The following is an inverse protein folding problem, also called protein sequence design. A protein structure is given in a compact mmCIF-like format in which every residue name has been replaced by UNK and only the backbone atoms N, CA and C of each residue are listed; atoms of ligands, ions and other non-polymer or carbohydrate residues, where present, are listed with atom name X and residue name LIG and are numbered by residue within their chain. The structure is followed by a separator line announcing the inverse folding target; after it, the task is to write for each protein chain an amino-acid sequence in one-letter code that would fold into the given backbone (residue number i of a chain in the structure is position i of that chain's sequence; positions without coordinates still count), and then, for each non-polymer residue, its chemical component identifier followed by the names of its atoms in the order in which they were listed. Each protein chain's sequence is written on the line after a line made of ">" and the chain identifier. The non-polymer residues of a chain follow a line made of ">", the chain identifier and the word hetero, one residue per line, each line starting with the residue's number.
data_IF_147627711678
#
_entry.id   IF_147627711678
#
_cell.length_a   1.000
_cell.length_b   1.000
_cell.length_c   1.000
_cell.angle_alpha   90.00
_cell.angle_beta   90.00
_cell.angle_gamma   90.00
#
_symmetry.space_group_name_H-M   'P 1'
#
loop_
_entity.id
_entity.type
_entity.pdbx_description
1 polymer ?
#
# COMPACT_ATOMS: atom_id res chain seq x y z
N UNK A 1 -38.62 -7.75 -6.52
CA UNK A 1 -38.15 -8.29 -8.04
C UNK A 1 -36.77 -9.61 -7.85
N UNK A 2 -35.95 -8.85 -7.11
CA UNK A 2 -34.96 -9.89 -6.58
C UNK A 2 -35.55 -11.33 -5.66
N UNK A 3 -36.33 -11.25 -4.85
CA UNK A 3 -36.96 -12.55 -4.30
C UNK A 3 -37.37 -13.28 -5.52
N UNK A 4 -37.75 -13.22 -6.61
CA UNK A 4 -38.28 -13.80 -7.13
C UNK A 4 -37.31 -14.18 -8.15
N UNK A 5 -36.12 -13.86 -8.69
CA UNK A 5 -34.93 -14.08 -9.10
C UNK A 5 -34.12 -15.26 -8.85
N UNK A 6 -34.72 -15.01 -7.18
CA UNK A 6 -33.25 -15.96 -5.82
C UNK A 6 -34.29 -17.18 -6.04
N UNK A 7 -35.84 -17.19 -6.24
CA UNK A 7 -36.87 -18.65 -6.03
C UNK A 7 -36.62 -18.98 -7.12
N UNK A 8 -36.00 -18.66 -8.87
CA UNK A 8 -36.13 -18.93 -9.73
C UNK A 8 -34.50 -19.52 -9.96
N UNK A 9 -33.21 -19.55 -9.46
CA UNK A 9 -31.92 -19.96 -8.52
C UNK A 9 -32.04 -21.35 -8.57
N UNK A 10 -31.17 -22.22 -8.86
CA UNK A 10 -30.66 -23.24 -8.54
C UNK A 10 -30.44 -23.54 -7.12
N UNK A 11 -30.77 -24.69 -6.42
CA UNK A 11 -30.89 -24.47 -5.52
C UNK A 11 -29.03 -24.88 -4.97
N UNK A 12 -28.12 -25.54 -5.39
CA UNK A 12 -26.94 -25.20 -5.58
C UNK A 12 -26.33 -23.89 -5.36
N UNK A 13 -26.48 -23.50 -6.39
CA UNK A 13 -25.99 -21.91 -6.82
C UNK A 13 -26.55 -21.31 -5.63
N UNK A 14 -27.64 -21.20 -4.69
CA UNK A 14 -28.30 -20.30 -4.06
C UNK A 14 -27.27 -20.80 -2.67
N UNK A 15 -27.02 -21.63 -2.21
CA UNK A 15 -26.34 -22.82 -1.45
C UNK A 15 -24.49 -22.31 -1.03
N UNK A 16 -24.10 -21.50 -2.55
CA UNK A 16 -22.60 -21.50 -2.79
C UNK A 16 -22.98 -19.64 -2.16
N UNK A 17 -24.01 -19.44 -2.58
CA UNK A 17 -24.36 -17.53 -2.22
C UNK A 17 -24.50 -17.46 -1.16
N UNK A 18 -25.31 -18.07 -0.28
CA UNK A 18 -25.18 -18.11 0.95
C UNK A 18 -24.04 -18.44 2.02
N UNK A 19 -23.09 -19.10 1.43
CA UNK A 19 -21.75 -19.87 2.20
C UNK A 19 -21.31 -18.60 1.96
N UNK A 20 -20.97 -17.82 0.66
CA UNK A 20 -20.33 -16.89 0.69
C UNK A 20 -20.16 -15.30 1.37
N UNK A 21 -22.10 -15.53 1.50
CA UNK A 21 -22.79 -14.13 2.56
C UNK A 21 -22.27 -14.31 4.00
N UNK A 22 -21.46 -15.96 4.68
CA UNK A 22 -21.61 -16.37 5.26
C UNK A 22 -22.99 -16.77 6.05
N UNK A 23 -23.82 -16.96 5.22
CA UNK A 23 -25.40 -17.60 5.69
C UNK A 23 -24.96 -18.97 6.23
N UNK A 24 -25.97 -19.82 6.77
CA UNK A 24 -26.01 -21.07 6.52
C UNK A 24 -26.98 -22.01 5.42
N UNK A 25 -25.91 -22.69 4.81
CA UNK A 25 -25.89 -23.50 3.69
C UNK A 25 -27.20 -24.75 3.71
N UNK A 26 -27.51 -25.48 4.64
CA UNK A 26 -28.41 -26.41 4.94
C UNK A 26 -29.24 -25.77 5.10
N UNK A 27 -29.93 -24.96 4.89
CA UNK A 27 -31.33 -24.27 4.76
C UNK A 27 -32.11 -25.20 3.51
N UNK A 28 -33.85 -25.13 4.03
CA UNK A 28 -34.74 -25.50 3.13
C UNK A 28 -34.41 -24.14 1.95
N UNK A 29 -34.67 -24.40 0.08
CA UNK A 29 -34.32 -23.92 -0.59
C UNK A 29 -35.39 -22.10 -0.15
N UNK A 30 -36.68 -22.11 0.28
CA UNK A 30 -37.41 -21.21 0.45
C UNK A 30 -36.54 -20.22 1.86
N UNK A 31 -36.11 -20.45 2.52
CA UNK A 31 -35.58 -20.21 3.70
C UNK A 31 -34.17 -19.29 3.78
N UNK A 32 -33.31 -20.21 2.72
CA UNK A 32 -32.22 -19.64 1.77
C UNK A 32 -32.42 -18.34 1.09
N UNK A 33 -33.41 -18.51 0.26
CA UNK A 33 -34.02 -16.95 -0.35
C UNK A 33 -34.03 -15.93 0.52
N UNK A 34 -35.41 -16.31 1.79
CA UNK A 34 -35.16 -15.10 2.76
C UNK A 34 -34.65 -14.52 3.33
N UNK A 35 -33.55 -15.81 3.59
CA UNK A 35 -32.45 -15.39 4.43
C UNK A 35 -31.10 -14.30 3.53
N UNK A 36 -31.20 -14.97 2.22
CA UNK A 36 -30.24 -13.84 1.51
C UNK A 36 -31.07 -12.53 1.33
N UNK A 37 -32.43 -12.80 0.98
CA UNK A 37 -33.05 -11.33 0.78
C UNK A 37 -32.82 -10.46 2.19
N UNK A 38 -33.07 -11.11 3.42
CA UNK A 38 -32.61 -10.13 4.38
C UNK A 38 -31.82 -9.59 4.72
N UNK A 39 -30.36 -10.29 4.06
CA UNK A 39 -29.77 -9.97 4.33
C UNK A 39 -28.89 -8.94 3.42
N UNK A 40 -29.13 -9.27 2.39
CA UNK A 40 -29.33 -7.71 1.15
C UNK A 40 -29.77 -6.34 1.52
N UNK A 41 -31.12 -6.94 2.52
CA UNK A 41 -31.65 -5.28 2.94
C UNK A 41 -31.23 -4.39 3.85
N UNK A 42 -30.42 -5.61 5.24
CA UNK A 42 -29.56 -4.83 5.89
C UNK A 42 -28.15 -4.56 5.46
N UNK A 43 -27.39 -4.46 4.75
CA UNK A 43 -26.29 -4.37 4.18
C UNK A 43 -27.07 -3.14 3.68
N UNK A 44 -28.25 -2.77 2.43
CA UNK A 44 -28.49 -1.72 1.79
C UNK A 44 -28.88 -0.54 3.05
N UNK A 45 -29.33 -1.41 4.13
CA UNK A 45 -29.95 0.05 5.03
C UNK A 45 -28.37 0.17 6.10
N UNK A 46 -27.31 -0.68 6.15
CA UNK A 46 -26.42 -0.30 6.71
C UNK A 46 -25.66 0.99 5.62
N UNK A 47 -25.57 0.69 5.08
CA UNK A 47 -25.26 1.76 3.73
C UNK A 47 -25.82 3.05 3.70
N UNK A 48 -26.91 2.88 3.60
CA UNK A 48 -27.70 4.10 3.61
C UNK A 48 -27.85 4.80 5.06
N UNK A 49 -27.68 4.07 6.01
CA UNK A 49 -27.40 4.49 7.57
C UNK A 49 -25.99 5.41 7.82
N UNK A 50 -24.80 4.81 6.60
CA UNK A 50 -23.52 5.25 6.79
C UNK A 50 -23.35 6.87 6.06
N UNK A 51 -24.14 6.30 4.78
CA UNK A 51 -23.97 7.70 3.70
C UNK A 51 -25.02 8.94 4.89
N UNK A 52 -26.01 8.85 5.32
CA UNK A 52 -26.64 9.48 6.11
C UNK A 52 -25.65 10.16 6.90
N UNK A 53 -24.94 9.12 7.85
CA UNK A 53 -23.92 9.96 9.09
C UNK A 53 -23.09 10.62 8.23
N UNK A 54 -22.24 10.29 7.30
CA UNK A 54 -21.68 11.21 6.26
C UNK A 54 -22.42 12.78 6.12
N UNK A 55 -23.30 12.25 5.41
CA UNK A 55 -23.91 13.25 4.93
C UNK A 55 -24.48 14.58 6.77
N UNK A 56 -24.70 13.70 7.92
CA UNK A 56 -25.06 14.84 8.62
C UNK A 56 -23.64 15.68 9.26
N UNK A 57 -22.51 14.78 9.16
CA UNK A 57 -21.18 14.95 9.72
C UNK A 57 -20.92 16.34 8.72
N UNK A 58 -20.97 16.32 7.47
CA UNK A 58 -21.04 17.44 6.55
C UNK A 58 -21.47 18.66 6.97
N UNK A 59 -22.92 18.24 6.68
CA UNK A 59 -24.03 19.40 7.45
C UNK A 59 -23.57 19.92 8.41
N UNK A 60 -23.41 19.29 9.64
CA UNK A 60 -22.82 19.78 11.00
C UNK A 60 -21.42 20.99 11.04
N UNK A 61 -20.64 20.58 10.12
CA UNK A 61 -19.29 21.29 9.89
C UNK A 61 -19.73 22.44 9.59
N UNK A 62 -20.90 22.13 7.95
CA UNK A 62 -20.99 23.39 7.30
C UNK A 62 -21.65 24.73 8.56
N UNK A 63 -22.72 24.14 9.34
CA UNK A 63 -23.51 25.33 10.27
C UNK A 63 -22.44 25.59 11.41
N UNK A 64 -21.48 24.68 11.80
CA UNK A 64 -20.65 25.10 12.36
C UNK A 64 -19.93 26.69 11.88
N UNK A 65 -19.31 26.61 10.52
CA UNK A 65 -18.58 27.29 9.99
C UNK A 65 -19.56 28.53 9.46
N UNK A 66 -20.84 28.14 9.47
CA UNK A 66 -21.96 29.55 9.21
C UNK A 66 -22.21 30.60 10.28
N UNK A 67 -21.86 29.43 11.47
CA UNK A 67 -22.07 30.43 12.89
C UNK A 67 -20.74 31.27 12.83
N UNK A 68 -19.96 31.14 12.63
CA UNK A 68 -18.61 32.17 12.71
C UNK A 68 -18.93 33.26 12.34
N UNK A 69 -17.82 34.07 12.97
CA UNK A 69 -18.29 35.85 12.54
C UNK A 69 -17.25 35.69 11.29
N UNK A 70 -17.58 36.72 10.55
CA UNK A 70 -16.67 37.07 9.18
C UNK A 70 -15.62 37.36 9.65
N UNK A 71 -14.84 37.89 10.86
CA UNK A 71 -13.43 37.81 11.00
C UNK A 71 -13.02 36.46 11.36
N UNK A 72 -13.87 35.36 12.10
CA UNK A 72 -13.18 34.15 12.40
C UNK A 72 -12.91 33.85 11.29
N UNK A 73 -14.00 33.46 10.01
CA UNK A 73 -13.84 32.97 8.87
C UNK A 73 -12.47 33.46 8.35
N UNK A 74 -12.68 34.60 8.15
CA UNK A 74 -11.08 34.83 7.83
C UNK A 74 -9.51 34.64 8.03
N UNK A 75 -9.42 34.65 9.69
CA UNK A 75 -8.52 33.94 10.45
C UNK A 75 -8.51 32.45 10.18
N UNK A 76 -9.37 31.89 9.89
CA UNK A 76 -9.34 30.54 9.57
C UNK A 76 -9.11 30.32 7.86
N UNK A 77 -9.47 30.73 7.23
CA UNK A 77 -8.82 31.01 5.58
C UNK A 77 -7.42 31.15 5.88
N UNK A 78 -6.70 32.45 6.56
CA UNK A 78 -5.56 32.88 6.64
C UNK A 78 -4.80 31.71 7.40
N UNK A 79 -5.22 31.11 8.26
CA UNK A 79 -4.70 29.72 8.83
C UNK A 79 -4.42 28.33 7.77
N UNK A 80 -5.28 28.53 6.80
CA UNK A 80 -5.43 27.27 5.86
C UNK A 80 -4.23 27.62 4.44
N UNK A 81 -4.22 28.90 4.59
CA UNK A 81 -3.16 29.34 3.10
C UNK A 81 -4.42 30.14 2.27
N UNK A 82 -5.99 30.22 2.53
CA UNK A 82 -7.10 29.83 1.31
C UNK A 82 -7.05 31.77 1.17
N UNK A 83 -6.51 32.20 0.31
CA UNK A 83 -6.23 33.63 -0.58
C UNK A 83 -7.54 33.96 -1.31
N UNK A 84 -8.29 35.21 -1.30
CA UNK A 84 -9.56 35.45 -2.34
C UNK A 84 -10.55 35.06 -2.03
N UNK A 85 -10.93 34.59 -1.04
CA UNK A 85 -12.45 34.30 -0.64
C UNK A 85 -13.27 35.95 -0.07
N UNK A 86 -14.12 36.17 -1.12
CA UNK A 86 -13.99 37.59 -0.73
C UNK A 86 -16.06 37.70 -0.03
N UNK A 87 -16.63 36.84 -0.02
CA UNK A 87 -18.20 36.84 0.43
C UNK A 87 -17.73 35.93 2.18
N UNK A 88 -18.80 35.91 2.95
CA UNK A 88 -18.72 34.93 4.17
C UNK A 88 -18.92 33.55 3.47
N UNK A 89 -20.02 33.63 2.50
CA UNK A 89 -20.64 31.84 2.05
C UNK A 89 -19.31 31.22 1.56
N UNK A 90 -18.20 31.98 0.34
CA UNK A 90 -16.78 32.15 -0.40
C UNK A 90 -16.45 31.04 0.63
N UNK A 91 -15.98 31.51 2.04
CA UNK A 91 -15.04 31.36 3.23
C UNK A 91 -15.69 29.89 3.54
N UNK A 92 -16.47 29.92 3.80
CA UNK A 92 -17.41 28.52 4.33
C UNK A 92 -16.90 27.67 3.42
N UNK A 93 -17.41 27.57 1.98
CA UNK A 93 -16.86 26.64 1.41
C UNK A 93 -15.42 26.15 1.14
N UNK A 94 -14.86 26.93 0.90
CA UNK A 94 -13.40 27.24 0.72
C UNK A 94 -12.98 26.38 1.98
N UNK A 95 -13.48 26.71 2.87
CA UNK A 95 -13.13 26.25 4.54
C UNK A 95 -13.12 24.81 4.64
N UNK A 96 -14.71 24.37 3.90
CA UNK A 96 -15.04 23.45 3.80
C UNK A 96 -14.77 21.88 3.25
N UNK A 97 -13.92 22.63 1.92
CA UNK A 97 -13.70 22.08 1.02
C UNK A 97 -12.47 21.62 1.56
N UNK A 98 -11.39 22.59 2.11
CA UNK A 98 -10.30 22.18 3.06
C UNK A 98 -10.23 21.21 4.36
N UNK A 99 -11.28 21.11 4.59
CA UNK A 99 -11.63 20.38 5.61
C UNK A 99 -11.48 18.96 5.00
N UNK A 100 -12.55 18.80 4.02
CA UNK A 100 -12.68 17.55 3.82
C UNK A 100 -11.48 17.18 2.73
N UNK A 101 -10.29 17.92 2.22
CA UNK A 101 -9.50 17.18 1.84
C UNK A 101 -8.21 17.43 2.90
N UNK A 102 -8.66 17.42 4.01
CA UNK A 102 -7.92 16.96 4.98
C UNK A 102 -8.31 15.95 5.56
N UNK A 103 -9.20 14.83 5.13
CA UNK A 103 -9.46 13.86 6.26
C UNK A 103 -10.58 14.05 6.77
N UNK A 104 -10.90 15.15 6.86
CA UNK A 104 -11.79 16.00 7.55
C UNK A 104 -13.24 14.94 8.44
N UNK A 105 -13.77 14.39 7.61
CA UNK A 105 -15.01 13.28 7.85
C UNK A 105 -14.56 12.73 8.29
N UNK A 106 -13.55 11.39 8.03
CA UNK A 106 -12.89 10.60 8.65
C UNK A 106 -12.27 11.37 10.51
N UNK A 107 -12.09 12.20 10.55
CA UNK A 107 -11.73 12.80 11.64
C UNK A 107 -12.72 12.61 12.61
N UNK A 108 -13.85 13.61 12.04
CA UNK A 108 -15.52 13.91 12.68
C UNK A 108 -16.02 12.58 13.01
N UNK A 109 -16.13 11.65 12.28
CA UNK A 109 -16.27 10.12 12.76
C UNK A 109 -15.73 9.91 13.71
N UNK A 110 -14.28 9.70 13.62
CA UNK A 110 -13.75 8.98 15.10
C UNK A 110 -13.48 9.76 15.77
N UNK A 111 -14.00 10.97 15.81
CA UNK A 111 -13.98 11.89 17.10
C UNK A 111 -15.19 11.52 17.53
N UNK A 112 -16.68 11.67 17.16
CA UNK A 112 -18.10 11.26 17.13
C UNK A 112 -17.73 9.79 18.09
N UNK A 113 -17.04 8.67 17.49
CA UNK A 113 -17.19 7.39 18.00
C UNK A 113 -16.40 7.66 19.28
N UNK A 114 -14.96 8.32 19.23
CA UNK A 114 -14.61 8.31 20.50
C UNK A 114 -15.39 8.95 21.69
N UNK A 115 -16.12 9.98 21.30
CA UNK A 115 -17.06 10.55 22.15
C UNK A 115 -18.37 9.67 22.95
N UNK A 116 -18.73 9.00 21.87
CA UNK A 116 -20.02 7.63 22.10
C UNK A 116 -18.89 6.78 23.26
N UNK A 117 -18.34 6.26 22.93
CA UNK A 117 -17.55 5.40 23.81
C UNK A 117 -17.20 5.66 24.84
N UNK A 118 -16.31 7.24 25.00
CA UNK A 118 -16.36 7.70 26.39
C UNK A 118 -17.14 8.20 27.20
N UNK A 119 -18.69 8.23 26.75
CA UNK A 119 -19.82 8.53 27.30
C UNK A 119 -20.66 6.74 28.34
N UNK A 120 -19.92 5.78 26.93
CA UNK A 120 -20.43 4.29 27.22
C UNK A 120 -19.43 4.28 28.82
N UNK A 121 -18.13 4.41 28.57
CA UNK A 121 -17.53 3.73 29.29
C UNK A 121 -17.65 4.60 31.03
N UNK A 122 -18.21 6.12 30.63
CA UNK A 122 -18.62 6.90 31.89
C UNK A 122 -19.60 6.29 32.63
N UNK A 123 -21.12 5.81 31.49
CA UNK A 123 -21.83 5.65 32.26
C UNK A 123 -21.75 3.58 32.77
N UNK A 124 -20.83 3.27 32.96
CA UNK A 124 -20.71 1.73 33.20
C UNK A 124 -20.33 2.03 34.45
N UNK A 125 -20.34 0.97 35.58
CA UNK A 125 -20.28 1.28 36.71
C UNK A 125 -19.23 0.89 37.18
N UNK A 126 -18.55 1.45 38.53
CA UNK A 126 -16.92 1.24 38.23
C UNK A 126 -16.43 -0.21 38.50
N UNK A 127 -17.44 -1.29 38.85
CA UNK A 127 -16.69 -3.10 38.83
C UNK A 127 -16.36 -2.98 37.30
N UNK A 128 -17.75 -2.46 36.00
CA UNK A 128 -17.33 -3.19 35.14
C UNK A 128 -15.99 -2.53 34.49
N UNK A 129 -15.55 -1.09 34.87
CA UNK A 129 -14.55 -1.06 33.98
C UNK A 129 -13.31 -1.10 34.93
N UNK A 130 -13.44 -1.54 36.20
CA UNK A 130 -12.22 -2.49 36.58
C UNK A 130 -12.03 -3.69 35.98
N UNK A 131 -12.78 -4.36 35.33
CA UNK A 131 -12.42 -5.89 35.10
C UNK A 131 -11.74 -5.45 33.42
N UNK A 132 -12.67 -4.29 32.77
CA UNK A 132 -12.63 -4.07 31.23
C UNK A 132 -10.40 -3.65 31.45
N UNK A 133 -10.55 -2.69 32.59
CA UNK A 133 -8.72 -1.94 32.44
C UNK A 133 -7.93 -3.48 33.09
N UNK A 134 -8.29 -4.32 33.74
CA UNK A 134 -7.48 -5.41 33.98
C UNK A 134 -6.93 -5.95 32.97
N UNK A 135 -8.25 -6.52 32.12
CA UNK A 135 -7.76 -7.45 31.05
C UNK A 135 -7.03 -6.62 30.00
N UNK A 136 -6.95 -5.41 30.13
CA UNK A 136 -5.78 -4.01 28.97
C UNK A 136 -5.03 -3.93 29.69
N UNK A 137 -4.47 -4.40 31.25
CA UNK A 137 -2.93 -4.23 32.00
C UNK A 137 -3.18 -2.54 31.90
N UNK A 138 -4.79 -1.71 31.99
CA UNK A 138 -4.58 -0.28 31.98
C UNK A 138 -4.64 0.21 33.77
N UNK A 139 -4.38 0.64 34.63
CA UNK A 139 -3.92 1.18 36.24
C UNK A 139 -5.69 1.44 36.81
N UNK A 140 -6.67 1.41 37.25
CA UNK A 140 -8.09 2.02 37.28
C UNK A 140 -8.23 2.99 38.22
N UNK A 141 -7.14 4.10 38.43
CA UNK A 141 -7.03 5.18 39.62
C UNK A 141 -8.13 6.33 38.97
N UNK A 142 -9.32 6.43 39.24
CA UNK A 142 -10.18 7.46 38.58
C UNK A 142 -11.23 7.38 37.56
N UNK A 143 -12.33 7.24 37.42
CA UNK A 143 -12.86 6.73 36.21
C UNK A 143 -12.99 7.63 35.06
N UNK A 144 -12.61 8.93 35.06
CA UNK A 144 -12.62 9.57 33.43
C UNK A 144 -11.50 9.05 33.54
N UNK A 145 -9.78 9.33 34.56
CA UNK A 145 -8.67 9.02 33.58
C UNK A 145 -8.71 7.39 33.11
N UNK A 146 -9.61 6.85 33.77
CA UNK A 146 -9.47 5.43 33.70
C UNK A 146 -10.18 4.75 31.65
N UNK A 147 -10.83 5.81 31.66
CA UNK A 147 -11.57 5.87 30.51
C UNK A 147 -10.81 6.53 29.14
N UNK A 148 -10.03 7.95 29.54
CA UNK A 148 -9.56 8.35 28.77
C UNK A 148 -7.60 7.31 28.50
N UNK A 149 -7.75 6.67 29.18
CA UNK A 149 -6.18 5.73 29.23
C UNK A 149 -6.87 4.59 28.52
N UNK A 150 -7.94 4.13 28.74
CA UNK A 150 -8.43 3.24 27.46
C UNK A 150 -8.72 3.55 26.21
N UNK A 151 -9.30 4.71 25.87
CA UNK A 151 -9.46 5.44 24.57
C UNK A 151 -8.39 5.70 24.01
N UNK A 152 -6.87 6.12 24.85
CA UNK A 152 -5.72 6.21 24.25
C UNK A 152 -5.23 4.96 23.58
N UNK A 153 -5.42 3.75 24.46
CA UNK A 153 -4.65 2.13 23.98
C UNK A 153 -5.50 1.88 22.99
N UNK A 154 -6.62 2.40 23.16
CA UNK A 154 -7.53 1.52 21.87
C UNK A 154 -7.01 2.31 20.43
N UNK A 155 -6.94 3.35 21.07
CA UNK A 155 -6.49 4.63 19.22
C UNK A 155 -5.20 3.75 18.32
N UNK A 156 -4.37 3.65 19.62
CA UNK A 156 -2.87 2.89 18.90
C UNK A 156 -2.95 2.01 18.45
N UNK A 157 -3.83 0.69 18.85
CA UNK A 157 -4.13 -0.19 17.90
C UNK A 157 -4.64 -0.25 16.48
N UNK A 158 -5.38 0.73 16.59
CA UNK A 158 -6.21 1.48 15.20
C UNK A 158 -5.50 2.10 14.60
N UNK A 159 -4.33 2.95 15.11
CA UNK A 159 -3.55 3.60 13.98
C UNK A 159 -2.43 2.98 13.27
N UNK A 160 -1.91 1.62 13.68
CA UNK A 160 -1.15 0.59 13.27
C UNK A 160 -1.19 -0.04 11.63
N UNK A 161 -3.05 0.41 11.57
CA UNK A 161 -3.89 -0.09 10.28
C UNK A 161 -4.07 0.57 8.89
N UNK A 162 -3.27 1.69 9.60
CA UNK A 162 -4.47 2.56 8.10
C UNK A 162 -3.45 4.34 7.93
N UNK A 163 -2.70 4.16 6.66
CA UNK A 163 -2.01 5.24 5.93
C UNK A 163 -2.55 5.44 4.66
N UNK A 164 -3.44 6.86 4.56
CA UNK A 164 -4.22 6.85 3.35
C UNK A 164 -2.98 7.89 2.72
N UNK A 165 -3.21 7.51 1.25
CA UNK A 165 -2.07 8.42 0.23
C UNK A 165 -2.88 9.54 0.25
N UNK A 166 -2.88 10.72 0.09
CA UNK A 166 -4.01 11.93 -0.85
C UNK A 166 -3.44 11.57 -2.33
N UNK A 167 -4.55 11.89 -3.24
CA UNK A 167 -3.97 12.36 -4.48
C UNK A 167 -5.64 13.43 -4.86
N UNK A 168 -4.86 14.06 -5.34
CA UNK A 168 -5.99 15.53 -5.78
C UNK A 168 -7.22 15.40 -6.87
N UNK A 169 -8.41 15.50 -6.12
CA UNK A 169 -9.56 14.83 -6.32
C UNK A 169 -10.39 16.14 -8.00
N UNK A 170 -11.20 14.81 -8.75
CA UNK A 170 -11.95 16.50 -9.62
C UNK A 170 -12.66 17.17 -9.18
N UNK A 171 -13.07 18.42 -9.93
CA UNK A 171 -14.03 19.27 -9.45
C UNK A 171 -15.61 18.73 -9.52
N UNK A 172 -15.90 17.24 -9.26
CA UNK A 172 -16.71 17.23 -9.61
C UNK A 172 -17.61 17.51 -8.21
N UNK A 173 -19.58 17.52 -8.15
CA UNK A 173 -20.25 17.54 -7.35
C UNK A 173 -19.47 16.71 -5.56
N UNK A 174 -19.04 17.80 -4.68
CA UNK A 174 -18.60 17.10 -3.73
C UNK A 174 -18.93 16.05 -3.01
N UNK A 175 -20.28 15.35 -3.23
CA UNK A 175 -20.87 14.15 -2.33
C UNK A 175 -20.70 13.68 -3.85
N UNK A 176 -20.85 13.56 -4.57
CA UNK A 176 -20.50 12.44 -5.44
C UNK A 176 -18.75 11.86 -5.51
N UNK A 177 -17.67 13.25 -5.85
CA UNK A 177 -16.78 12.91 -5.96
C UNK A 177 -16.47 11.91 -4.37
N UNK A 178 -16.79 12.02 -3.11
CA UNK A 178 -16.57 11.06 -2.04
C UNK A 178 -17.53 9.80 -2.68
N UNK A 179 -18.44 9.56 -3.17
CA UNK A 179 -18.86 8.07 -3.13
C UNK A 179 -18.03 8.02 -4.46
N UNK A 180 -17.34 8.48 -5.18
CA UNK A 180 -16.62 7.63 -6.33
C UNK A 180 -15.18 7.46 -6.04
N UNK A 181 -14.98 8.26 -4.92
CA UNK A 181 -13.94 8.02 -4.01
C UNK A 181 -13.73 6.27 -3.19
N UNK A 182 -15.04 6.52 -2.65
CA UNK A 182 -15.50 5.13 -1.62
C UNK A 182 -15.67 3.80 -2.89
N UNK A 183 -15.83 4.44 -3.86
CA UNK A 183 -16.34 3.15 -5.01
C UNK A 183 -14.99 2.43 -5.56
N UNK A 184 -14.04 3.21 -5.51
CA UNK A 184 -13.16 3.08 -5.93
C UNK A 184 -12.15 2.50 -4.97
N UNK A 185 -12.01 2.44 -3.44
CA UNK A 185 -11.35 2.14 -2.83
C UNK A 185 -12.32 0.16 -2.44
N UNK A 186 -13.51 0.15 -2.79
CA UNK A 186 -14.25 -0.89 -2.72
C UNK A 186 -13.94 -1.98 -3.71
N UNK A 187 -13.83 -1.42 -4.62
CA UNK A 187 -13.06 -1.88 -6.05
C UNK A 187 -11.51 -2.33 -5.57
N UNK A 188 -10.64 -1.62 -5.11
CA UNK A 188 -9.55 -2.01 -4.90
C UNK A 188 -9.18 -2.98 -3.75
N UNK A 189 -10.04 -2.81 -2.66
CA UNK A 189 -10.30 -4.29 -1.40
C UNK A 189 -10.42 -5.27 -2.18
N UNK A 190 -12.00 -5.03 -3.07
CA UNK A 190 -12.30 -6.44 -3.70
C UNK A 190 -11.04 -7.22 -4.73
N UNK A 191 -10.72 -6.43 -5.09
CA UNK A 191 -9.25 -6.92 -6.15
C UNK A 191 -8.56 -7.46 -5.77
N UNK A 192 -7.85 -6.67 -4.30
CA UNK A 192 -6.75 -7.07 -2.80
C UNK A 192 -7.27 -8.62 -2.97
N UNK A 193 -8.59 -9.12 -2.58
CA UNK A 193 -8.88 -10.03 -1.96
C UNK A 193 -8.68 -11.19 -2.60
N UNK A 194 -9.40 -10.86 -3.97
CA UNK A 194 -9.41 -11.52 -4.89
C UNK A 194 -8.23 -12.00 -5.51
N UNK A 195 -7.00 -11.48 -6.13
CA UNK A 195 -5.61 -11.20 -5.91
C UNK A 195 -5.40 -12.25 -5.11
N UNK A 196 -5.37 -11.87 -3.64
CA UNK A 196 -4.94 -12.76 -2.63
C UNK A 196 -5.26 -14.56 -2.88
N UNK A 197 -6.41 -14.36 -2.57
CA UNK A 197 -7.32 -15.87 -3.34
C UNK A 197 -7.01 -15.97 -3.98
N UNK A 198 -6.73 -15.85 -5.34
CA UNK A 198 -6.04 -16.54 -6.56
C UNK A 198 -4.34 -17.16 -6.43
N UNK A 199 -3.75 -16.19 -5.20
CA UNK A 199 -2.48 -16.36 -4.78
C UNK A 199 -3.00 -17.81 -3.88
N UNK A 200 -3.78 -18.19 -2.91
CA UNK A 200 -3.87 -19.16 -1.78
C UNK A 200 -4.30 -20.33 -2.91
N UNK A 201 -4.95 -20.19 -3.94
CA UNK A 201 -5.46 -21.35 -4.56
C UNK A 201 -4.19 -22.07 -5.54
N UNK A 202 -3.33 -21.02 -5.94
CA UNK A 202 -2.24 -21.58 -6.79
C UNK A 202 -1.27 -22.01 -5.98
N UNK A 203 -1.20 -21.47 -4.49
CA UNK A 203 0.07 -22.38 -3.37
C UNK A 203 -0.41 -23.56 -3.31
N UNK A 204 -2.08 -23.84 -2.98
CA UNK A 204 -2.47 -25.23 -2.81
C UNK A 204 -1.92 -26.04 -3.94
N UNK A 205 -2.81 -25.79 -5.32
CA UNK A 205 -2.35 -26.26 -6.63
C UNK A 205 -0.97 -26.88 -6.56
N UNK A 206 0.31 -25.39 -6.81
CA UNK A 206 1.50 -26.01 -6.53
C UNK A 206 2.10 -27.12 -5.42
N UNK A 207 1.57 -26.73 -4.18
CA UNK A 207 1.60 -28.33 -2.96
C UNK A 207 1.30 -29.17 -3.41
N UNK A 208 0.61 -29.53 -4.45
CA UNK A 208 -0.24 -30.91 -4.82
C UNK A 208 1.27 -31.14 -6.02
N UNK A 209 2.15 -30.67 -6.49
CA UNK A 209 3.03 -30.74 -7.74
C UNK A 209 3.89 -31.85 -7.04
N UNK A 210 4.42 -32.43 -7.99
CA UNK A 210 5.80 -32.96 -7.14
C UNK A 210 7.03 -32.08 -7.60
N UNK A 211 8.38 -32.47 -6.88
CA UNK A 211 9.07 -31.96 -6.97
C UNK A 211 10.19 -31.52 -8.29
N UNK A 212 10.13 -32.75 -8.67
CA UNK A 212 10.84 -32.34 -10.55
C UNK A 212 9.72 -31.99 -11.75
N UNK A 213 8.44 -32.02 -11.29
CA UNK A 213 7.68 -30.81 -12.00
C UNK A 213 7.84 -29.58 -11.79
N UNK A 214 8.15 -29.18 -10.16
CA UNK A 214 8.00 -27.95 -9.47
C UNK A 214 9.29 -27.34 -10.32
N UNK A 215 10.45 -28.05 -10.09
CA UNK A 215 12.19 -28.26 -11.14
C UNK A 215 11.80 -27.43 -12.41
N UNK A 216 10.73 -28.29 -13.12
CA UNK A 216 11.02 -28.55 -14.59
C UNK A 216 10.40 -26.95 -15.25
N UNK A 217 8.96 -26.35 -13.72
CA UNK A 217 8.57 -25.45 -14.29
C UNK A 217 9.71 -24.33 -14.06
N UNK A 218 10.21 -24.35 -13.26
CA UNK A 218 11.32 -23.23 -12.88
C UNK A 218 12.35 -22.92 -14.01
N UNK A 219 12.74 -24.78 -14.47
CA UNK A 219 13.74 -24.60 -15.43
C UNK A 219 13.33 -23.84 -16.96
N UNK A 220 12.19 -24.41 -17.17
CA UNK A 220 11.50 -23.84 -18.69
C UNK A 220 11.21 -22.38 -18.05
N UNK A 221 11.61 -21.74 -17.54
CA UNK A 221 11.21 -20.10 -16.61
C UNK A 221 12.66 -19.36 -16.38
N UNK A 222 14.17 -20.36 -16.75
CA UNK A 222 15.25 -19.56 -17.11
C UNK A 222 15.64 -19.49 -15.14
N UNK A 223 14.81 -20.00 -14.52
CA UNK A 223 15.40 -20.20 -12.90
C UNK A 223 15.38 -21.11 -12.34
N UNK A 224 16.74 -21.19 -11.74
CA UNK A 224 17.69 -21.95 -10.81
C UNK A 224 16.90 -21.30 -9.60
N UNK A 225 16.54 -22.31 -8.67
CA UNK A 225 16.21 -22.61 -7.44
C UNK A 225 16.44 -23.60 -6.80
N UNK A 226 17.08 -23.10 -5.26
CA UNK A 226 17.96 -24.58 -4.92
C UNK A 226 17.05 -24.67 -3.45
N UNK A 227 16.55 -25.67 -2.61
CA UNK A 227 15.76 -25.97 -1.15
C UNK A 227 14.94 -26.98 -2.25
N UNK A 228 13.92 -27.12 -0.69
CA UNK A 228 12.68 -27.84 -0.34
C UNK A 228 11.92 -27.85 -0.99
N UNK A 229 10.61 -28.53 -1.40
CA UNK A 229 9.89 -28.35 -2.22
C UNK A 229 8.40 -27.10 -1.84
N UNK A 230 8.61 -26.34 -0.39
CA UNK A 230 8.38 -25.47 -0.36
C UNK A 230 9.15 -23.92 -0.36
N UNK A 231 10.12 -23.91 -0.85
CA UNK A 231 11.17 -23.42 -1.45
C UNK A 231 10.55 -23.19 -2.93
N UNK A 232 10.97 -24.24 -3.61
CA UNK A 232 10.56 -24.18 -5.02
C UNK A 232 9.24 -23.74 -4.94
N UNK A 233 8.35 -24.16 -4.36
CA UNK A 233 6.69 -23.44 -4.05
C UNK A 233 6.53 -21.72 -4.09
N UNK A 234 7.13 -21.35 -3.38
CA UNK A 234 7.28 -19.73 -3.44
C UNK A 234 8.34 -19.15 -4.06
N UNK A 235 9.46 -20.17 -5.15
CA UNK A 235 9.96 -19.10 -6.10
C UNK A 235 8.91 -19.02 -6.98
N UNK A 236 8.04 -20.25 -7.45
CA UNK A 236 6.76 -20.42 -8.95
C UNK A 236 5.68 -19.56 -8.49
N UNK A 237 5.50 -19.21 -7.06
CA UNK A 237 4.41 -18.39 -6.81
C UNK A 237 5.04 -16.82 -7.10
N UNK A 238 6.34 -16.49 -6.52
CA UNK A 238 6.96 -15.01 -6.97
C UNK A 238 7.10 -14.75 -8.42
N UNK A 239 7.23 -15.90 -9.51
CA UNK A 239 7.24 -15.85 -10.91
C UNK A 239 5.81 -15.57 -11.83
N UNK A 240 4.54 -16.36 -10.50
CA UNK A 240 3.40 -16.49 -11.08
C UNK A 240 3.16 -14.90 -10.69
N UNK A 241 3.14 -14.56 -9.72
CA UNK A 241 2.94 -12.70 -9.09
C UNK A 241 3.46 -11.63 -10.30
N UNK A 242 4.90 -11.80 -10.83
CA UNK A 242 5.26 -11.28 -11.08
C UNK A 242 4.86 -11.34 -12.88
N UNK A 243 4.10 -12.61 -13.30
CA UNK A 243 3.25 -12.43 -14.20
C UNK A 243 1.77 -11.96 -14.42
N UNK A 244 1.29 -12.15 -13.54
CA UNK A 244 -0.09 -11.24 -13.11
C UNK A 244 0.35 -9.90 -13.17
N UNK A 245 1.36 -9.25 -12.47
CA UNK A 245 1.37 -7.91 -12.64
C UNK A 245 1.58 -7.25 -13.50
N UNK A 246 2.38 -8.12 -14.78
CA UNK A 246 2.89 -7.67 -16.06
C UNK A 246 1.77 -7.98 -17.30
N UNK A 247 0.66 -8.62 -16.40
CA UNK A 247 -0.54 -8.53 -17.27
C UNK A 247 -1.35 -7.70 -17.26
N UNK A 248 -1.67 -7.25 -15.90
CA UNK A 248 -2.64 -6.00 -15.15
C UNK A 248 -2.00 -5.14 -16.17
N UNK A 249 -0.67 -4.84 -16.05
CA UNK A 249 0.08 -3.70 -16.66
C UNK A 249 -0.09 -3.60 -17.90
N UNK A 250 -0.15 -4.42 -19.03
CA UNK A 250 0.17 -4.70 -19.95
C UNK A 250 -1.66 -4.35 -20.63
N UNK A 251 -2.76 -4.53 -19.51
CA UNK A 251 -4.00 -4.03 -20.09
C UNK A 251 -4.31 -3.31 -19.62
N UNK A 252 -3.96 -2.42 -18.45
CA UNK A 252 -3.95 -1.28 -18.01
C UNK A 252 -3.31 -0.12 -19.13
N UNK A 253 -1.94 -0.47 -19.85
CA UNK A 253 -1.61 0.47 -21.43
C UNK A 253 -2.52 0.03 -22.20
N UNK A 254 -3.02 -1.07 -22.44
CA UNK A 254 -4.14 -1.49 -23.34
C UNK A 254 -5.76 -0.49 -23.68
N UNK A 255 -5.83 -0.11 -22.08
CA UNK A 255 -6.82 1.13 -22.40
C UNK A 255 -6.68 1.94 -22.53
N UNK A 256 -5.21 2.51 -22.41
CA UNK A 256 -4.53 4.51 -22.68
C UNK A 256 -4.56 4.46 -23.99
N UNK A 257 -5.06 5.88 -24.18
CA UNK A 257 -4.78 6.02 -26.19
C UNK A 257 -3.44 6.27 -26.53
N UNK A 258 -3.79 5.89 -27.78
CA UNK A 258 -2.41 5.69 -28.60
C UNK A 258 -1.44 7.28 -28.30
N UNK A 259 -1.88 8.23 -28.04
CA UNK A 259 -1.70 9.52 -27.60
C UNK A 259 -1.27 9.46 -26.51
N UNK A 260 -1.71 8.93 -25.27
CA UNK A 260 -0.87 9.03 -24.14
C UNK A 260 0.18 7.87 -24.01
N UNK A 261 -0.16 7.03 -24.81
CA UNK A 261 1.05 5.81 -24.74
C UNK A 261 2.39 6.64 -25.35
N UNK A 262 2.00 7.53 -26.30
CA UNK A 262 3.36 7.80 -27.04
C UNK A 262 4.09 8.83 -26.29
N UNK A 263 2.98 9.88 -25.18
CA UNK A 263 3.50 10.49 -24.19
C UNK A 263 4.14 9.88 -23.14
N UNK A 264 3.71 8.62 -22.86
CA UNK A 264 4.49 8.03 -21.55
C UNK A 264 5.80 7.32 -22.15
N UNK A 265 5.83 6.93 -23.14
CA UNK A 265 7.02 6.38 -24.11
C UNK A 265 8.20 8.01 -23.92
N UNK A 266 8.01 8.74 -24.53
CA UNK A 266 8.71 9.91 -24.53
C UNK A 266 9.31 10.69 -23.08
N UNK A 267 8.15 10.42 -22.06
CA UNK A 267 8.37 10.55 -20.59
C UNK A 267 9.42 9.70 -20.20
N UNK A 268 9.88 9.00 -20.55
CA UNK A 268 10.58 7.77 -20.07
C UNK A 268 11.84 7.70 -21.07
N UNK A 269 12.27 8.86 -22.03
CA UNK A 269 13.39 8.79 -23.27
C UNK A 269 13.35 7.60 -24.10
N UNK A 270 11.89 6.82 -24.36
CA UNK A 270 11.73 6.33 -25.51
C UNK A 270 11.37 6.64 -26.76
N UNK A 271 11.32 5.67 -27.77
CA UNK A 271 10.77 5.95 -29.05
C UNK A 271 9.81 5.88 -29.26
N UNK A 272 8.91 6.83 -29.19
CA UNK A 272 7.34 6.74 -29.42
C UNK A 272 7.13 6.50 -31.27
N UNK A 273 7.73 7.24 -32.04
CA UNK A 273 7.80 7.07 -33.29
C UNK A 273 6.72 6.83 -34.05
N UNK A 274 6.28 5.85 -35.03
CA UNK A 274 5.17 5.73 -35.75
C UNK A 274 4.70 3.89 -35.48
N UNK A 275 5.10 3.71 -34.07
CA UNK A 275 4.97 2.24 -33.93
C UNK A 275 3.19 1.72 -33.58
N UNK A 276 2.45 0.53 -34.11
CA UNK A 276 1.79 0.29 -33.55
C UNK A 276 1.47 0.03 -31.83
N UNK A 277 -0.07 0.49 -31.09
CA UNK A 277 -0.58 -0.11 -30.05
C UNK A 277 0.48 -1.18 -29.43
N UNK A 278 0.90 -1.78 -29.94
CA UNK A 278 1.33 -3.59 -29.02
C UNK A 278 2.52 -3.08 -29.17
N UNK A 279 2.99 -2.27 -30.37
CA UNK A 279 5.02 -2.18 -29.71
C UNK A 279 5.30 -1.09 -29.13
N UNK A 280 4.18 -0.06 -28.94
CA UNK A 280 4.11 0.83 -27.60
C UNK A 280 4.09 0.30 -26.08
N UNK A 281 3.16 -0.56 -25.98
CA UNK A 281 2.99 -1.31 -24.81
C UNK A 281 4.04 -2.83 -24.44
N UNK A 282 4.43 -2.97 -26.21
CA UNK A 282 5.70 -4.13 -25.80
C UNK A 282 6.87 -2.74 -24.85
N UNK A 283 7.56 -2.26 -25.80
CA UNK A 283 8.60 -1.38 -25.54
C UNK A 283 8.09 -0.64 -23.88
N UNK A 284 6.99 0.10 -23.74
CA UNK A 284 6.90 0.22 -22.00
C UNK A 284 7.21 -1.06 -21.25
N UNK A 285 6.75 -2.20 -21.32
CA UNK A 285 6.93 -3.35 -20.66
C UNK A 285 8.04 -3.84 -20.68
N UNK A 286 9.11 -3.60 -21.75
CA UNK A 286 10.35 -3.97 -21.78
C UNK A 286 11.62 -2.93 -21.30
N UNK A 287 11.50 -1.64 -21.00
CA UNK A 287 11.67 -1.11 -20.42
C UNK A 287 11.11 -0.69 -19.10
N UNK A 288 10.16 -0.92 -18.38
CA UNK A 288 9.91 -1.39 -16.80
C UNK A 288 10.29 -2.37 -16.21
N UNK A 289 10.69 -3.73 -16.98
CA UNK A 289 11.62 -4.89 -16.55
C UNK A 289 12.87 -4.78 -16.52
N UNK A 290 13.67 -3.95 -17.99
CA UNK A 290 14.69 -3.20 -17.68
C UNK A 290 15.27 -2.54 -16.25
N UNK A 291 14.58 -1.19 -16.24
CA UNK A 291 14.62 -0.40 -15.18
C UNK A 291 14.40 -1.60 -13.54
N UNK A 292 13.28 -2.64 -13.39
CA UNK A 292 13.10 -3.92 -12.49
C UNK A 292 15.29 -4.16 -12.29
N UNK A 293 14.84 -4.85 -13.09
CA UNK A 293 16.57 -5.51 -13.10
C UNK A 293 17.84 -4.56 -12.71
N UNK A 294 18.13 -4.02 -13.21
CA UNK A 294 18.78 -2.65 -12.58
C UNK A 294 18.96 -2.10 -11.16
N UNK A 295 17.35 -2.28 -11.06
CA UNK A 295 17.13 -1.81 -9.29
C UNK A 295 17.63 -3.12 -9.11
N UNK A 296 17.02 -4.40 -8.89
CA UNK A 296 17.73 -5.51 -8.28
C UNK A 296 18.88 -5.67 -7.80
N UNK A 297 19.50 -5.69 -9.43
CA UNK A 297 21.48 -5.68 -9.00
C UNK A 297 22.14 -4.35 -8.34
N UNK A 298 21.42 -3.50 -8.20
CA UNK A 298 21.76 -2.48 -7.27
C UNK A 298 21.32 -2.82 -5.87
N UNK A 299 20.52 -3.04 -5.49
CA UNK A 299 20.12 -3.86 -4.44
C UNK A 299 21.30 -5.48 -4.05
N UNK A 300 21.49 -6.21 -4.93
CA UNK A 300 22.52 -7.19 -4.79
C UNK A 300 24.24 -6.58 -4.68
N UNK A 301 24.45 -5.35 -5.13
CA UNK A 301 25.73 -4.68 -5.14
C UNK A 301 25.79 -3.80 -3.86
N UNK A 302 24.49 -3.40 -3.56
CA UNK A 302 24.33 -2.39 -2.09
C UNK A 302 24.52 -4.12 -0.92
N UNK A 303 24.04 -5.16 -1.03
CA UNK A 303 24.54 -6.30 -0.22
C UNK A 303 25.60 -6.90 -0.03
N UNK A 304 26.50 -7.02 -0.75
CA UNK A 304 27.82 -7.21 -1.32
C UNK A 304 28.41 -5.83 -0.35
N UNK A 305 28.39 -4.53 -0.68
CA UNK A 305 29.12 -3.76 -0.43
C UNK A 305 28.84 -3.45 1.17
N UNK A 306 27.75 -3.97 1.54
CA UNK A 306 27.94 -3.70 3.05
C UNK A 306 28.09 -5.13 4.08
N UNK A 307 28.48 -6.47 3.20
CA UNK A 307 28.70 -7.54 3.65
C UNK A 307 30.50 -6.72 3.71
N UNK A 308 31.11 -6.51 2.97
CA UNK A 308 32.66 -6.45 2.37
C UNK A 308 32.77 -4.82 3.55
N UNK A 309 31.96 -4.24 4.08
CA UNK A 309 32.19 -3.10 5.01
C UNK A 309 32.45 -3.86 6.44
N UNK A 310 31.53 -4.74 6.24
CA UNK A 310 31.21 -5.53 7.61
C UNK A 310 32.28 -6.48 8.09
N UNK A 311 32.94 -6.73 6.68
CA UNK A 311 34.08 -8.11 7.09
C UNK A 311 35.29 -6.51 7.08
N UNK A 312 35.54 -5.85 6.40
CA UNK A 312 36.71 -5.07 6.36
C UNK A 312 37.01 -4.77 8.23
N UNK A 313 35.88 -3.61 8.51
CA UNK A 313 35.83 -3.17 10.20
C UNK A 313 35.75 -4.46 11.13
N UNK A 314 35.23 -5.37 10.96
CA UNK A 314 35.71 -6.82 11.52
C UNK A 314 36.87 -7.72 11.50
N UNK A 315 37.43 -7.06 10.63
CA UNK A 315 39.23 -7.18 10.62
C UNK A 315 40.18 -6.38 11.70
N UNK A 316 39.36 -5.04 12.10
CA UNK A 316 39.76 -4.06 12.68
C UNK A 316 40.06 -4.70 14.19
N UNK A 317 41.16 -4.32 14.73
CA UNK A 317 41.15 -4.30 16.51
C UNK A 317 39.90 -3.39 17.12
N UNK A 318 39.94 -3.84 18.04
CA UNK A 318 39.11 -3.11 19.45
C UNK A 318 39.21 -1.21 19.42
N UNK A 319 40.35 -0.92 19.55
CA UNK A 319 41.03 0.15 19.43
C UNK A 319 40.42 1.31 18.11
N UNK A 320 41.06 0.43 16.93
CA UNK A 320 40.82 1.15 16.05
C UNK A 320 39.04 1.51 15.62
N UNK A 321 38.66 0.43 16.03
CA UNK A 321 36.91 0.17 15.83
C UNK A 321 36.60 1.59 17.07
N UNK A 322 36.87 2.17 17.68
CA UNK A 322 36.90 3.16 19.17
C UNK A 322 37.26 4.38 18.47
N UNK A 323 38.38 4.21 17.78
CA UNK A 323 38.75 5.68 17.54
C UNK A 323 38.01 6.08 15.93
N UNK A 324 37.76 5.07 14.98
CA UNK A 324 36.69 5.16 14.32
C UNK A 324 35.45 5.57 14.40
N UNK A 325 34.96 5.40 15.40
CA UNK A 325 34.01 5.56 15.66
C UNK A 325 33.59 7.12 16.70
N UNK A 326 34.79 7.43 17.42
CA UNK A 326 35.09 8.90 17.94
C UNK A 326 35.22 10.03 17.26
N UNK A 327 35.95 9.52 15.60
CA UNK A 327 35.98 10.10 14.42
C UNK A 327 34.98 10.70 13.79
N UNK A 328 33.36 9.88 13.47
CA UNK A 328 32.29 10.32 13.33
C UNK A 328 31.49 10.21 14.06
N UNK A 329 32.30 10.55 15.07
CA UNK A 329 31.15 11.22 16.63
C UNK A 329 30.02 10.35 17.04
N UNK A 330 30.31 9.18 16.82
CA UNK A 330 29.55 7.66 17.03
C UNK A 330 29.75 7.19 18.57
N UNK A 331 28.42 6.29 19.92
CA UNK A 331 28.76 5.99 21.03
C UNK A 331 30.14 5.05 20.76
N UNK A 332 31.71 5.44 21.62
CA UNK A 332 32.54 3.87 21.90
C UNK A 332 32.42 3.01 22.72
N UNK A 333 31.13 2.97 23.75
CA UNK A 333 30.93 1.81 24.01
C UNK A 333 30.53 1.06 23.63
N UNK A 334 30.67 -0.44 23.95
CA UNK A 334 29.92 -2.11 23.55
C UNK A 334 31.01 -3.02 22.77
N UNK A 335 30.35 -3.57 22.82
CA UNK A 335 31.23 -4.97 22.10
C UNK A 335 31.83 -4.60 20.86
N UNK A 336 32.54 -5.57 20.42
CA UNK A 336 33.34 -5.40 18.85
C UNK A 336 32.34 -5.02 17.22
N UNK A 337 31.20 -6.20 17.41
CA UNK A 337 30.26 -6.49 16.86
C UNK A 337 29.27 -5.06 16.79
N UNK A 338 28.99 -4.67 18.20
CA UNK A 338 28.13 -3.30 18.45
C UNK A 338 28.73 -2.07 17.37
N UNK A 339 30.16 -1.91 17.66
CA UNK A 339 31.12 -0.80 17.01
C UNK A 339 30.58 -1.04 15.54
N UNK A 340 31.53 -2.55 15.13
CA UNK A 340 30.90 -2.54 13.49
C UNK A 340 29.68 -2.40 12.88
N UNK A 341 28.62 -2.51 13.76
CA UNK A 341 27.34 -2.46 13.36
C UNK A 341 27.11 -1.02 13.17
N UNK A 342 27.43 -0.08 14.49
CA UNK A 342 26.96 1.28 13.98
C UNK A 342 28.43 2.04 12.91
N UNK A 343 29.05 1.66 12.78
CA UNK A 343 30.09 2.30 11.30
C UNK A 343 29.26 1.79 10.60
N UNK A 344 29.04 0.76 9.94
CA UNK A 344 28.55 0.12 8.51
C UNK A 344 27.10 1.31 8.69
N UNK A 345 26.40 1.19 9.69
CA UNK A 345 24.75 1.88 9.75
C UNK A 345 25.02 3.10 8.96
N UNK A 346 26.52 4.06 9.91
CA UNK A 346 27.03 5.73 9.45
C UNK A 346 27.24 5.68 8.27
N UNK A 347 28.23 4.29 7.50
CA UNK A 347 28.62 4.68 5.99
C UNK A 347 27.33 4.24 5.44
N UNK A 348 25.96 3.73 5.48
CA UNK A 348 25.38 3.32 4.55
C UNK A 348 24.51 4.98 5.09
N UNK A 349 24.37 5.76 5.90
CA UNK A 349 23.86 7.06 6.07
C UNK A 349 24.11 7.96 5.47
N UNK A 350 25.80 8.09 5.53
CA UNK A 350 26.45 9.12 4.44
C UNK A 350 26.71 8.31 2.72
N UNK A 351 25.85 7.67 2.24
CA UNK A 351 26.09 6.83 1.11
C UNK A 351 27.48 6.54 0.65
N UNK A 352 28.47 6.10 1.83
CA UNK A 352 29.31 5.37 1.31
C UNK A 352 29.54 4.16 0.84
N UNK A 353 28.27 3.22 1.28
CA UNK A 353 27.83 2.02 0.62
C UNK A 353 27.45 1.91 -0.55
N UNK A 354 26.40 3.29 -1.02
CA UNK A 354 25.77 3.34 -2.15
C UNK A 354 27.06 3.56 -3.43
N UNK A 355 27.82 4.76 -3.06
CA UNK A 355 29.65 4.64 -3.52
C UNK A 355 30.16 3.50 -3.88
N UNK A 356 30.41 2.69 -2.75
CA UNK A 356 30.96 0.94 -3.17
C UNK A 356 30.05 -0.01 -4.26
N UNK A 357 29.04 0.28 -3.93
CA UNK A 357 27.61 -0.44 -4.46
C UNK A 357 28.26 -0.05 -6.65
N UNK A 358 27.97 1.36 -6.27
CA UNK A 358 28.45 1.54 -7.90
C UNK A 358 29.30 1.41 -8.10
N UNK A 359 29.96 1.10 -7.25
CA UNK A 359 31.98 0.52 -7.87
C UNK A 359 31.93 -1.11 -8.26
N UNK A 360 30.99 -1.74 -7.44
CA UNK A 360 30.72 -2.77 -7.41
C UNK A 360 30.17 -3.43 -8.89
N UNK A 361 29.16 -2.41 -9.55
CA UNK A 361 27.96 -2.57 -10.45
C UNK A 361 29.20 -2.42 -11.94
N UNK A 362 30.03 -1.20 -11.34
CA UNK A 362 31.10 -0.99 -12.78
C UNK A 362 31.92 -1.68 -12.84
N UNK A 363 32.50 -2.37 -11.73
CA UNK A 363 33.29 -3.80 -12.74
C UNK A 363 33.11 -4.53 -13.22
N UNK A 364 31.54 -5.00 -12.73
CA UNK A 364 30.83 -5.79 -13.11
C UNK A 364 30.36 -5.81 -14.62
N UNK A 365 29.91 -4.87 -15.01
CA UNK A 365 29.78 -3.93 -16.38
C UNK A 365 31.13 -4.39 -17.27
N UNK A 366 32.25 -3.38 -16.58
CA UNK A 366 33.26 -3.76 -17.18
C UNK A 366 33.79 -5.03 -17.63
N UNK A 367 33.74 -6.11 -16.58
CA UNK A 367 34.04 -7.71 -17.03
C UNK A 367 33.20 -8.25 -18.31
N UNK A 368 31.53 -7.39 -18.02
CA UNK A 368 30.82 -8.47 -18.99
C UNK A 368 31.45 -7.16 -20.51
N UNK A 369 31.75 -6.47 -20.44
CA UNK A 369 31.68 -5.42 -21.20
C UNK A 369 33.29 -6.13 -22.49
N UNK A 370 34.10 -6.51 -21.48
CA UNK A 370 35.55 -7.07 -22.05
C UNK A 370 35.47 -9.02 -22.41
N UNK A 371 34.18 -9.29 -22.47
CA UNK A 371 33.85 -10.33 -22.53
C UNK A 371 33.09 -10.48 -23.86
N UNK A 372 32.54 -9.62 -24.41
CA UNK A 372 31.47 -9.00 -25.66
C UNK A 372 32.67 -9.02 -27.25
N UNK A 373 32.25 -9.89 -27.49
CA UNK A 373 32.84 -9.62 -29.20
C UNK A 373 32.96 -8.12 -29.44
N UNK A 374 34.04 -7.76 -30.09
CA UNK A 374 34.75 -6.52 -30.38
C UNK A 374 33.76 -5.74 -31.28
N UNK A 375 33.19 -7.38 -32.34
CA UNK A 375 32.36 -6.58 -33.51
C UNK A 375 30.68 -6.00 -32.78
N UNK A 376 30.44 -6.47 -31.51
CA UNK A 376 29.45 -6.15 -30.61
C UNK A 376 29.20 -4.68 -30.01
N UNK A 377 30.87 -3.87 -29.87
CA UNK A 377 30.79 -2.86 -29.27
C UNK A 377 30.40 -1.72 -29.33
N UNK A 378 30.60 -1.55 -31.36
CA UNK A 378 30.12 -0.49 -32.20
C UNK A 378 28.70 -0.27 -31.87
N UNK A 379 27.87 -1.27 -32.00
CA UNK A 379 26.51 -1.30 -31.99
C UNK A 379 25.67 -0.85 -30.49
N UNK A 380 26.86 -0.91 -29.75
CA UNK A 380 26.48 -0.54 -28.22
C UNK A 380 26.45 0.67 -28.10
N UNK A 381 27.55 1.40 -28.56
CA UNK A 381 28.14 2.99 -28.81
C UNK A 381 26.96 3.91 -29.52
N UNK A 382 26.53 3.19 -30.63
CA UNK A 382 25.47 3.66 -31.52
C UNK A 382 24.69 4.40 -31.02
N UNK A 383 24.01 3.85 -30.09
CA UNK A 383 23.10 4.51 -29.73
C UNK A 383 23.14 5.80 -28.94
N UNK A 384 24.32 6.31 -28.43
CA UNK A 384 24.14 7.33 -27.77
C UNK A 384 24.30 8.69 -28.37
N UNK A 385 24.77 8.57 -29.54
CA UNK A 385 25.07 10.06 -30.27
C UNK A 385 26.85 10.44 -29.98
N UNK A 386 27.39 9.84 -29.34
CA UNK A 386 29.04 10.00 -29.28
C UNK A 386 29.65 9.65 -30.69
N UNK A 387 29.77 10.58 -31.41
CA UNK A 387 30.84 10.06 -32.19
C UNK A 387 32.26 9.33 -32.01
N UNK A 388 32.87 8.43 -32.57
CA UNK A 388 33.89 7.51 -32.54
C UNK A 388 35.12 8.79 -31.67
#
# INVERSE_FOLDING_TARGET
>A
QRAKELKATAIDELKALAKRLGLDEKQKKAALVEAVVAHEAKIRADKAAHEAKLRAVVVQKKAELEGLSVSDLAKACDSSNIVGARSKQDRVEQLLKRWLDSDGIARALEQQRRGARRLELLAMDSAGLRELCEGLGVDPFVQEVAAERLLRREAVKLAEVFEPRAKEAPKADLVDSLLLREKEKQQQEEEKERSQAALAARRKELKSTSVEELKEQLASRQIEAEGGKEALVEALLEVWAREEAVRARRQQLMKMSVEELKELLLSNGLDAGKKRREDLVAAMLGHEAQAARAQEAREVARGEALEAAAQELGGKSLVELKDLCAAKELAIGGSKDALVGRLVECARQDGEIDGAAAKIMRAARGRELRGLDKARLPELCGGAGGGP
#
